data_IF_417684475749
#
_entry.id   IF_417684475749
#
_cell.length_a   1.000
_cell.length_b   1.000
_cell.length_c   1.000
_cell.angle_alpha   90.00
_cell.angle_beta   90.00
_cell.angle_gamma   90.00
#
_symmetry.space_group_name_H-M   'P 1'
#
loop_
_entity.id
_entity.type
_entity.pdbx_description
1 polymer ?
#
# COMPACT_ATOMS: atom_id res chain seq x y z
N UNK A 1 35.83 65.71 -9.22
CA UNK A 1 35.51 63.88 -9.67
C UNK A 1 34.93 63.63 -8.25
N UNK A 2 33.40 63.41 -8.84
CA UNK A 2 32.52 62.47 -7.91
C UNK A 2 32.97 61.26 -8.26
N UNK A 3 33.25 60.72 -7.05
CA UNK A 3 33.18 59.46 -6.79
C UNK A 3 32.68 58.53 -7.19
N UNK A 4 32.11 57.45 -7.63
CA UNK A 4 31.26 56.16 -8.05
C UNK A 4 31.11 55.65 -7.15
N UNK A 5 30.06 55.60 -5.76
CA UNK A 5 29.72 55.09 -4.71
C UNK A 5 28.66 53.44 -5.27
N UNK A 6 29.69 52.93 -6.16
CA UNK A 6 28.46 51.36 -6.60
C UNK A 6 28.83 50.41 -5.52
N UNK A 7 27.05 50.67 -5.17
CA UNK A 7 26.38 49.75 -4.26
C UNK A 7 26.72 47.74 -4.54
N UNK A 8 27.64 47.73 -4.46
CA UNK A 8 28.02 46.04 -4.52
C UNK A 8 27.23 45.60 -3.40
N UNK A 9 26.36 44.55 -3.95
CA UNK A 9 26.11 43.61 -2.74
C UNK A 9 27.34 42.34 -2.58
N UNK A 10 27.69 42.18 -1.72
CA UNK A 10 28.92 40.66 -1.50
C UNK A 10 28.13 39.95 -1.44
N UNK A 11 28.42 38.56 -2.38
CA UNK A 11 27.32 37.28 -2.23
C UNK A 11 28.51 36.76 -1.47
N UNK A 12 28.39 36.83 -0.29
CA UNK A 12 29.24 35.61 0.77
C UNK A 12 28.56 34.17 0.65
N UNK A 13 29.10 33.48 0.13
CA UNK A 13 29.35 31.98 -0.50
C UNK A 13 29.58 31.22 0.97
N UNK A 14 29.07 31.64 1.85
CA UNK A 14 29.37 30.49 3.08
C UNK A 14 28.55 29.59 3.49
N UNK A 15 28.79 28.48 2.51
CA UNK A 15 29.45 27.30 2.56
C UNK A 15 30.15 26.78 1.25
N UNK A 16 30.95 25.32 1.57
CA UNK A 16 31.27 24.72 -0.05
C UNK A 16 30.06 24.21 -1.26
N UNK A 17 29.47 25.55 -1.54
CA UNK A 17 28.24 25.53 -2.35
C UNK A 17 27.93 24.39 -3.16
N UNK A 18 28.15 23.36 -3.16
CA UNK A 18 27.46 22.80 -4.08
C UNK A 18 25.90 22.69 -4.03
N UNK A 19 25.07 23.27 -4.63
CA UNK A 19 23.51 22.99 -4.47
C UNK A 19 23.03 21.72 -4.72
N UNK A 20 22.41 21.24 -4.07
CA UNK A 20 21.94 19.97 -4.72
C UNK A 20 20.68 20.35 -5.60
N UNK A 21 20.33 19.35 -6.48
CA UNK A 21 18.88 19.54 -7.07
C UNK A 21 17.69 19.51 -6.25
N UNK A 22 18.28 18.80 -5.10
CA UNK A 22 16.72 18.50 -4.48
C UNK A 22 16.84 20.05 -3.97
N UNK A 23 17.71 20.90 -3.64
CA UNK A 23 17.30 22.46 -2.85
C UNK A 23 16.47 23.02 -3.77
N UNK A 24 16.60 23.12 -5.11
CA UNK A 24 15.40 23.72 -5.66
C UNK A 24 13.97 23.08 -6.53
N UNK A 25 14.07 21.92 -5.71
CA UNK A 25 12.87 21.48 -5.92
C UNK A 25 11.81 21.44 -4.64
N UNK A 26 10.88 22.51 -4.84
CA UNK A 26 9.09 22.29 -3.67
C UNK A 26 9.42 20.90 -3.25
N UNK A 27 8.95 20.89 -2.39
CA UNK A 27 8.85 19.88 -1.53
C UNK A 27 6.78 19.54 -1.04
N UNK A 28 6.65 19.35 -2.38
CA UNK A 28 5.05 19.43 -2.80
C UNK A 28 4.47 18.24 -2.41
N UNK A 29 3.21 17.63 -2.05
CA UNK A 29 2.34 16.56 -2.42
C UNK A 29 1.98 16.41 -3.87
N UNK A 30 1.89 14.99 -4.09
CA UNK A 30 2.00 14.59 -5.23
C UNK A 30 1.46 12.95 -5.02
N UNK A 31 0.99 12.15 -7.00
CA UNK A 31 0.04 11.71 -6.75
C UNK A 31 1.20 10.78 -7.71
N UNK A 32 1.23 9.59 -7.05
CA UNK A 32 2.24 8.35 -8.38
C UNK A 32 0.83 7.34 -8.44
N UNK A 33 0.90 6.88 -9.64
CA UNK A 33 0.13 5.96 -10.06
C UNK A 33 0.33 4.99 -11.53
N UNK A 34 0.71 3.56 -10.41
CA UNK A 34 1.70 2.87 -10.96
C UNK A 34 0.65 1.37 -11.92
N UNK A 35 0.92 0.87 -12.70
CA UNK A 35 0.15 0.20 -13.25
C UNK A 35 1.21 -1.02 -13.50
N UNK A 36 0.42 -2.17 -14.25
CA UNK A 36 0.81 -3.83 -13.79
C UNK A 36 2.11 -4.19 -14.90
N UNK A 37 2.11 -3.50 -15.94
CA UNK A 37 3.47 -3.67 -16.86
C UNK A 37 4.36 -2.53 -16.19
N UNK A 38 4.37 -2.12 -15.42
CA UNK A 38 5.87 -1.42 -14.51
C UNK A 38 5.62 0.26 -15.19
N UNK A 39 4.54 0.83 -15.59
CA UNK A 39 4.65 2.21 -15.83
C UNK A 39 4.31 3.18 -14.73
N UNK A 40 4.61 4.70 -14.47
CA UNK A 40 4.40 4.88 -13.81
C UNK A 40 4.00 6.53 -13.38
N UNK A 41 3.14 6.78 -13.22
CA UNK A 41 2.59 8.31 -13.76
C UNK A 41 2.83 9.63 -12.32
N UNK A 42 3.11 10.56 -11.98
CA UNK A 42 3.48 11.47 -11.10
C UNK A 42 2.30 12.38 -11.59
N UNK A 43 1.46 12.57 -10.89
CA UNK A 43 0.83 14.35 -11.13
C UNK A 43 0.16 14.88 -9.67
N UNK A 44 -0.63 16.01 -10.30
CA UNK A 44 -0.85 16.66 -8.95
C UNK A 44 -1.98 15.82 -8.34
N UNK A 45 -2.04 16.26 -7.12
CA UNK A 45 -2.98 15.23 -5.82
C UNK A 45 -4.28 15.84 -6.54
N UNK A 46 -4.87 17.64 -6.63
CA UNK A 46 -6.05 17.86 -7.28
C UNK A 46 -6.16 17.55 -8.72
N UNK A 47 -5.58 16.52 -9.44
CA UNK A 47 -5.98 15.94 -10.45
C UNK A 47 -7.27 14.95 -10.75
N UNK A 48 -7.31 14.59 -9.50
CA UNK A 48 -8.71 13.46 -8.91
C UNK A 48 -9.78 14.62 -7.92
N UNK A 49 -10.73 15.17 -8.26
CA UNK A 49 -11.75 15.08 -7.58
C UNK A 49 -12.82 14.19 -7.18
N UNK A 50 -12.71 14.18 -5.90
CA UNK A 50 -14.24 13.33 -5.12
C UNK A 50 -15.30 13.40 -5.94
N UNK A 51 -16.06 12.42 -5.99
CA UNK A 51 -16.96 12.33 -6.63
C UNK A 51 -17.94 11.43 -5.95
N UNK A 52 -19.60 12.17 -5.47
CA UNK A 52 -20.47 11.40 -4.81
C UNK A 52 -20.62 10.05 -5.17
N UNK A 53 -21.52 9.47 -4.20
CA UNK A 53 -21.91 7.56 -4.77
C UNK A 53 -22.29 7.77 -6.09
N UNK A 54 -22.65 6.48 -6.10
CA UNK A 54 -23.65 6.20 -7.87
C UNK A 54 -23.14 7.66 -8.95
N UNK A 55 -21.49 7.76 -9.23
CA UNK A 55 -21.16 8.22 -10.64
C UNK A 55 -19.73 7.33 -11.06
N UNK A 56 -19.94 7.02 -12.11
CA UNK A 56 -18.58 6.03 -12.93
C UNK A 56 -17.97 7.43 -12.42
N UNK A 57 -16.59 6.63 -12.05
CA UNK A 57 -15.49 6.92 -11.51
C UNK A 57 -15.07 7.83 -12.35
N UNK A 58 -14.25 8.93 -12.72
CA UNK A 58 -13.04 9.81 -13.88
C UNK A 58 -11.76 8.51 -14.09
N UNK A 59 -11.81 8.46 -15.00
CA UNK A 59 -11.12 7.01 -16.17
C UNK A 59 -9.92 8.05 -15.46
N UNK A 60 -8.98 7.51 -15.44
CA UNK A 60 -6.97 7.82 -14.85
C UNK A 60 -6.66 8.15 -16.49
N UNK A 61 -7.17 8.01 -17.57
CA UNK A 61 -6.84 8.45 -18.94
C UNK A 61 -6.59 6.83 -19.34
N UNK A 62 -6.22 6.91 -20.83
CA UNK A 62 -6.03 5.91 -21.38
C UNK A 62 -4.71 5.04 -21.11
N UNK A 63 -4.70 3.85 -20.39
CA UNK A 63 -4.13 2.78 -20.11
C UNK A 63 -3.61 2.41 -21.72
N UNK A 64 -2.47 2.24 -22.05
CA UNK A 64 -1.73 1.00 -22.91
C UNK A 64 -2.49 -0.18 -23.01
N UNK A 65 -2.46 -0.81 -24.52
CA UNK A 65 -3.53 -1.96 -24.59
C UNK A 65 -2.95 -3.29 -24.01
N UNK A 66 -4.27 -3.76 -22.96
CA UNK A 66 -3.89 -4.63 -22.13
C UNK A 66 -3.21 -4.02 -20.99
N UNK A 67 -3.19 -2.97 -20.84
CA UNK A 67 -2.23 -1.94 -19.05
C UNK A 67 -3.34 -1.83 -18.14
N UNK A 68 -3.30 -2.50 -16.84
CA UNK A 68 -4.42 -1.98 -15.81
C UNK A 68 -3.41 -1.08 -14.75
N UNK A 69 -4.07 -0.32 -14.19
CA UNK A 69 -3.52 0.45 -12.57
C UNK A 69 -3.52 -0.55 -11.58
N UNK A 70 -2.09 -0.86 -11.18
CA UNK A 70 -2.03 -1.74 -9.70
C UNK A 70 -2.27 -1.12 -8.78
N UNK A 71 -1.18 0.29 -8.75
CA UNK A 71 -1.61 0.87 -7.35
C UNK A 71 -1.63 2.55 -7.46
N UNK A 72 -2.35 3.25 -6.62
CA UNK A 72 -2.21 4.83 -6.13
C UNK A 72 -2.08 5.17 -5.01
N UNK A 73 -0.56 6.14 -4.95
CA UNK A 73 0.04 6.48 -4.18
C UNK A 73 -0.21 8.16 -3.57
N UNK A 74 0.01 8.29 -2.82
CA UNK A 74 0.16 9.78 -2.28
C UNK A 74 1.68 9.90 -1.20
N UNK A 75 2.34 10.80 -2.04
CA UNK A 75 3.43 11.10 -1.43
C UNK A 75 4.06 12.44 -1.15
N UNK A 76 4.91 13.13 -1.13
CA UNK A 76 5.95 14.36 -0.87
C UNK A 76 6.78 14.19 -2.04
N UNK A 77 7.46 15.09 -2.94
CA UNK A 77 8.27 15.47 -3.97
C UNK A 77 9.71 14.84 -3.08
N UNK A 78 9.95 15.31 -2.05
CA UNK A 78 11.53 14.84 -1.22
C UNK A 78 11.16 13.44 -0.73
N UNK A 79 10.43 12.68 -0.72
CA UNK A 79 9.89 11.35 0.01
C UNK A 79 10.73 10.09 -1.02
N UNK A 80 12.03 9.31 -0.22
CA UNK A 80 12.05 8.15 -0.83
C UNK A 80 10.69 7.63 -1.18
N UNK A 81 10.89 6.94 -2.26
CA UNK A 81 10.35 6.14 -3.29
C UNK A 81 10.88 4.33 -3.19
N UNK A 82 10.35 3.54 -2.07
CA UNK A 82 10.80 2.35 -2.22
C UNK A 82 9.94 1.23 -3.49
N UNK A 83 11.24 0.66 -4.15
CA UNK A 83 10.52 -0.31 -5.34
C UNK A 83 10.92 -1.99 -5.02
N UNK A 84 9.74 -2.73 -4.33
CA UNK A 84 10.09 -3.77 -4.52
C UNK A 84 10.23 -4.54 -5.42
N UNK A 85 11.13 -5.69 -5.69
CA UNK A 85 10.59 -6.49 -6.85
C UNK A 85 10.58 -7.87 -6.53
N UNK A 86 9.49 -8.88 -7.36
CA UNK A 86 9.23 -10.23 -7.42
C UNK A 86 10.42 -11.05 -6.91
N UNK A 87 12.11 -10.30 -7.42
CA UNK A 87 12.89 -11.25 -7.15
C UNK A 87 13.22 -10.82 -5.68
N UNK A 88 12.89 -10.09 -4.41
CA UNK A 88 13.24 -9.68 -3.38
C UNK A 88 14.00 -8.46 -3.13
N UNK A 89 14.43 -8.17 -4.39
CA UNK A 89 15.22 -6.71 -4.33
C UNK A 89 14.46 -5.35 -4.10
N UNK A 90 15.63 -4.37 -3.44
CA UNK A 90 14.38 -3.27 -3.23
C UNK A 90 15.41 -1.78 -4.20
N UNK A 91 14.96 -1.03 -4.55
CA UNK A 91 15.34 -0.05 -5.19
C UNK A 91 14.79 1.06 -4.55
N UNK A 92 15.44 2.65 -4.71
CA UNK A 92 14.97 3.83 -3.81
C UNK A 92 14.76 4.82 -5.23
N UNK A 93 14.27 5.76 -5.79
CA UNK A 93 14.23 6.95 -6.20
C UNK A 93 13.47 8.20 -5.34
N UNK A 94 13.97 9.07 -5.86
CA UNK A 94 13.03 10.28 -4.68
C UNK A 94 12.02 10.72 -5.84
N UNK A 95 10.96 10.70 -4.83
CA UNK A 95 9.57 11.05 -5.82
C UNK A 95 9.38 12.07 -7.21
N UNK A 96 10.30 13.08 -6.84
CA UNK A 96 10.72 14.25 -7.81
C UNK A 96 11.30 13.77 -8.97
N UNK A 97 12.22 12.30 -9.01
CA UNK A 97 12.59 12.19 -10.01
C UNK A 97 11.55 11.59 -11.22
N UNK A 98 10.67 10.99 -10.84
CA UNK A 98 9.21 10.38 -11.64
C UNK A 98 9.13 11.89 -12.60
N UNK A 99 9.07 11.94 -13.80
CA UNK A 99 8.26 12.76 -14.55
C UNK A 99 6.99 13.28 -14.41
N UNK A 100 6.70 14.33 -14.42
CA UNK A 100 4.93 14.80 -14.07
C UNK A 100 4.38 14.50 -15.54
N UNK A 101 3.40 14.15 -15.41
CA UNK A 101 2.48 13.92 -16.94
C UNK A 101 1.09 14.05 -16.43
N UNK A 102 0.24 14.50 -17.57
CA UNK A 102 -1.28 14.76 -17.21
C UNK A 102 -1.61 13.11 -16.87
N UNK A 103 -3.14 13.03 -16.88
CA UNK A 103 -3.97 11.79 -16.38
C UNK A 103 -4.13 11.31 -17.63
N UNK A 104 -4.21 11.45 -18.54
CA UNK A 104 -4.13 11.22 -20.14
C UNK A 104 -2.74 10.32 -20.89
N UNK A 105 -1.79 10.91 -20.30
CA UNK A 105 -0.48 10.21 -20.75
C UNK A 105 -0.25 8.95 -20.26
N UNK A 106 0.74 7.92 -21.07
CA UNK A 106 1.09 6.71 -20.91
C UNK A 106 1.91 6.22 -19.62
N UNK A 107 2.81 7.46 -19.10
CA UNK A 107 3.91 7.27 -17.95
C UNK A 107 4.75 7.17 -18.26
N UNK A 108 5.67 6.90 -17.81
CA UNK A 108 7.39 6.61 -17.88
C UNK A 108 7.38 5.47 -17.23
N UNK A 109 8.34 4.19 -18.01
CA UNK A 109 8.34 2.86 -17.83
C UNK A 109 9.80 3.13 -15.88
N UNK A 110 9.07 1.88 -15.44
CA UNK A 110 10.13 2.52 -14.72
C UNK A 110 11.34 1.53 -14.81
N UNK A 111 11.94 0.85 -15.57
CA UNK A 111 13.10 0.66 -16.14
C UNK A 111 13.92 1.79 -16.65
N UNK A 112 13.35 2.90 -16.86
CA UNK A 112 14.08 4.08 -17.33
C UNK A 112 14.24 5.00 -15.83
N UNK A 113 13.56 4.77 -14.73
CA UNK A 113 14.18 5.32 -13.68
C UNK A 113 14.72 4.48 -12.43
N UNK A 114 14.84 2.53 -12.93
CA UNK A 114 15.48 1.85 -11.97
C UNK A 114 16.16 0.85 -12.53
N UNK A 115 17.44 0.54 -12.24
CA UNK A 115 18.08 -0.27 -12.95
C UNK A 115 18.07 -1.93 -12.86
N UNK A 116 16.37 -1.75 -13.02
CA UNK A 116 15.64 -3.33 -12.82
C UNK A 116 16.69 -4.52 -13.94
N UNK A 117 17.11 -5.53 -13.50
CA UNK A 117 17.11 -6.99 -14.47
C UNK A 117 16.27 -7.39 -15.55
N UNK A 118 16.34 -7.75 -16.09
CA UNK A 118 15.87 -8.38 -17.45
C UNK A 118 14.89 -9.50 -16.58
N UNK A 119 13.40 -9.26 -16.95
CA UNK A 119 12.10 -9.87 -16.17
C UNK A 119 11.71 -9.69 -14.99
N UNK A 120 12.38 -9.01 -14.78
CA UNK A 120 12.43 -7.95 -12.67
C UNK A 120 11.14 -7.83 -13.04
N UNK A 121 10.16 -7.76 -11.94
CA UNK A 121 8.67 -7.27 -12.22
C UNK A 121 8.38 -6.32 -10.35
N UNK A 122 8.06 -5.02 -10.52
CA UNK A 122 8.16 -4.70 -9.49
C UNK A 122 6.39 -4.92 -8.36
N UNK A 123 6.56 -5.50 -7.22
CA UNK A 123 5.36 -6.08 -6.69
C UNK A 123 4.84 -5.41 -5.66
N UNK A 124 5.20 -4.41 -5.14
CA UNK A 124 5.06 -2.97 -4.14
C UNK A 124 5.78 -1.92 -3.95
N UNK A 125 5.28 -0.86 -3.85
CA UNK A 125 5.81 0.79 -4.05
C UNK A 125 5.60 1.11 -2.37
N UNK A 126 6.60 1.58 -1.69
CA UNK A 126 6.50 2.39 -0.23
C UNK A 126 6.95 3.91 -0.70
N UNK A 127 6.24 4.99 -0.13
CA UNK A 127 6.94 6.03 0.11
C UNK A 127 7.08 6.06 1.40
N UNK A 128 8.18 6.98 1.57
CA UNK A 128 9.26 6.63 2.58
C UNK A 128 9.22 8.20 2.82
N UNK A 129 8.94 8.82 3.94
CA UNK A 129 9.23 10.87 4.48
C UNK A 129 10.54 10.58 4.88
N UNK A 130 10.56 9.49 6.15
CA UNK A 130 12.20 9.37 7.04
C UNK A 130 12.26 7.77 7.47
N UNK A 131 13.14 8.00 7.36
CA UNK A 131 13.34 6.11 8.08
C UNK A 131 13.63 6.19 9.71
N UNK A 132 12.36 6.30 10.07
CA UNK A 132 12.70 5.92 11.87
C UNK A 132 12.72 4.53 12.34
N UNK A 133 13.27 4.53 13.03
CA UNK A 133 13.67 3.42 14.01
C UNK A 133 12.41 1.94 14.29
N UNK A 134 11.19 3.02 15.02
CA UNK A 134 10.14 2.35 15.28
C UNK A 134 8.96 1.89 13.90
N UNK A 135 9.71 2.13 12.73
CA UNK A 135 8.64 1.75 11.66
C UNK A 135 9.54 0.55 10.76
N UNK A 136 8.81 -0.50 10.34
CA UNK A 136 9.35 -1.84 10.22
C UNK A 136 8.54 -1.93 8.47
N UNK A 137 9.64 -2.71 7.44
CA UNK A 137 8.34 -3.19 6.41
C UNK A 137 8.11 -5.03 7.06
N UNK A 138 6.37 -5.10 6.64
CA UNK A 138 6.20 -6.91 6.72
C UNK A 138 6.61 -7.33 5.30
N UNK A 139 6.74 -8.51 4.89
CA UNK A 139 7.49 -8.34 3.67
C UNK A 139 6.68 -9.75 3.73
N UNK A 140 5.31 -10.28 2.70
CA UNK A 140 5.03 -11.45 2.43
C UNK A 140 5.63 -12.29 0.84
N UNK A 141 5.59 -13.29 0.76
CA UNK A 141 5.84 -13.91 -0.18
C UNK A 141 4.71 -14.98 -0.30
N UNK A 142 4.79 -15.55 -2.08
CA UNK A 142 3.62 -16.17 -2.27
C UNK A 142 3.59 -17.63 -1.31
N UNK A 143 4.96 -18.52 -1.62
CA UNK A 143 4.86 -19.56 -0.91
C UNK A 143 4.44 -19.30 0.88
N UNK A 144 4.44 -18.28 1.29
CA UNK A 144 3.93 -18.45 2.88
C UNK A 144 4.67 -17.75 3.34
N UNK A 145 6.27 -17.25 3.23
CA UNK A 145 7.09 -16.59 4.63
C UNK A 145 6.44 -15.57 4.32
N UNK A 146 6.84 -15.08 5.66
CA UNK A 146 6.89 -13.86 6.40
C UNK A 146 8.01 -12.94 6.72
N UNK A 147 8.54 -12.23 6.36
CA UNK A 147 9.63 -11.27 7.30
C UNK A 147 9.50 -9.97 7.56
N UNK A 148 9.37 -9.37 8.85
CA UNK A 148 9.90 -7.96 9.23
C UNK A 148 11.07 -7.70 9.56
N UNK A 149 11.70 -6.29 8.74
CA UNK A 149 12.91 -5.73 8.70
C UNK A 149 12.59 -4.54 9.12
N UNK A 150 13.71 -3.68 9.97
CA UNK A 150 13.32 -2.46 10.74
C UNK A 150 13.81 -1.61 9.19
N UNK A 151 12.90 -0.03 9.34
CA UNK A 151 12.84 0.45 7.85
C UNK A 151 14.27 1.42 7.82
N UNK A 152 14.94 1.22 8.69
CA UNK A 152 16.11 1.87 8.70
C UNK A 152 17.45 1.16 8.33
N UNK A 153 17.39 -0.04 7.43
CA UNK A 153 18.27 -0.85 6.94
C UNK A 153 17.59 -0.49 5.60
N UNK A 154 17.11 0.23 5.06
CA UNK A 154 16.73 0.63 3.73
C UNK A 154 16.90 2.51 3.74
N UNK A 155 17.73 2.88 4.49
CA UNK A 155 18.21 4.26 4.45
C UNK A 155 18.87 4.85 3.13
N UNK A 156 20.14 3.42 2.92
CA UNK A 156 20.92 3.82 2.06
C UNK A 156 20.66 2.52 1.17
N UNK A 157 20.15 3.02 0.08
CA UNK A 157 20.23 2.22 -1.47
C UNK A 157 21.19 2.52 -2.67
N UNK A 158 21.78 1.95 -3.19
CA UNK A 158 22.29 2.31 -4.16
C UNK A 158 21.23 1.63 -5.22
N UNK A 159 21.98 2.31 -6.38
CA UNK A 159 21.15 2.36 -7.76
C UNK A 159 20.95 0.72 -8.68
N UNK A 160 21.67 0.04 -8.29
CA UNK A 160 21.40 -1.26 -8.67
C UNK A 160 20.81 -1.73 -7.28
N UNK A 161 20.15 -0.96 -6.29
CA UNK A 161 19.70 -2.00 -5.91
C UNK A 161 20.04 -2.96 -4.94
N UNK A 162 19.49 -3.31 -3.40
CA UNK A 162 19.84 -4.12 -2.52
C UNK A 162 18.96 -5.31 -2.20
N UNK A 163 19.75 -6.47 -1.53
CA UNK A 163 18.81 -7.75 -0.79
C UNK A 163 18.08 -6.95 -0.36
N UNK A 164 16.47 -7.35 -0.27
CA UNK A 164 15.30 -7.28 0.66
C UNK A 164 14.84 -8.06 1.85
N UNK A 165 14.80 -9.48 0.94
CA UNK A 165 14.36 -10.68 1.18
C UNK A 165 15.39 -11.80 0.46
N UNK A 166 15.57 -12.69 1.07
CA UNK A 166 16.27 -14.39 0.79
C UNK A 166 15.09 -15.08 -0.20
N UNK A 167 14.81 -15.38 -1.44
CA UNK A 167 13.93 -16.33 -1.83
C UNK A 167 13.81 -17.47 -1.44
N UNK A 168 12.69 -18.33 -1.04
CA UNK A 168 13.57 -19.95 -1.81
C UNK A 168 12.99 -19.71 -3.49
N UNK A 169 14.00 -21.17 -3.78
CA UNK A 169 14.05 -21.40 -5.05
C UNK A 169 12.28 -21.45 -5.56
N UNK A 170 11.77 -20.62 -6.73
CA UNK A 170 10.22 -21.42 -6.91
C UNK A 170 9.30 -19.99 -6.33
N UNK A 171 9.99 -19.21 -5.29
CA UNK A 171 9.29 -18.46 -4.85
C UNK A 171 9.22 -17.00 -5.28
N UNK A 172 8.45 -15.87 -5.14
CA UNK A 172 8.24 -14.09 -5.27
C UNK A 172 7.84 -13.52 -4.39
N UNK A 173 8.39 -12.42 -3.69
CA UNK A 173 8.17 -11.29 -2.79
C UNK A 173 6.59 -10.91 -4.05
N UNK A 174 5.57 -11.22 -3.29
CA UNK A 174 4.45 -10.34 -3.90
C UNK A 174 4.12 -9.33 -2.80
N UNK A 175 4.15 -9.37 -1.54
CA UNK A 175 3.84 -7.52 -0.91
C UNK A 175 4.44 -7.35 0.22
N UNK A 176 4.54 -5.99 0.24
CA UNK A 176 5.13 -5.36 1.12
C UNK A 176 4.28 -3.99 1.83
N UNK A 177 4.35 -3.81 3.43
CA UNK A 177 3.67 -3.04 4.08
C UNK A 177 4.60 -2.54 4.90
N UNK A 178 4.44 -1.58 5.39
CA UNK A 178 4.83 -0.32 6.72
C UNK A 178 3.74 -0.99 7.61
N UNK A 179 4.49 -1.10 8.70
CA UNK A 179 4.12 -1.41 10.19
C UNK A 179 4.84 -1.00 11.22
N UNK A 180 4.28 -0.90 12.53
CA UNK A 180 4.54 -0.79 13.78
C UNK A 180 4.32 -2.24 14.40
N UNK A 181 5.29 -2.22 15.80
CA UNK A 181 5.19 -3.34 16.49
C UNK A 181 3.82 -3.53 17.39
N UNK A 182 3.06 -2.06 17.21
CA UNK A 182 1.49 -2.14 17.63
C UNK A 182 0.45 -2.27 17.01
N UNK A 183 1.31 -2.58 15.82
CA UNK A 183 -0.18 -2.50 14.21
C UNK A 183 -0.37 -4.43 14.79
N UNK A 184 -1.52 -4.79 14.09
CA UNK A 184 -2.24 -6.56 13.71
C UNK A 184 -1.65 -6.22 12.04
N UNK A 185 -1.45 -7.77 11.62
CA UNK A 185 -1.50 -8.00 9.65
C UNK A 185 -2.00 -8.99 10.16
N UNK A 186 -3.23 -8.66 9.20
CA UNK A 186 -3.94 -9.67 8.49
C UNK A 186 -3.58 -9.92 7.26
N UNK A 187 -3.53 -11.85 7.38
CA UNK A 187 -3.03 -12.09 5.85
C UNK A 187 -3.62 -13.70 5.22
N UNK A 188 -4.23 -13.51 4.51
CA UNK A 188 -4.88 -14.32 3.57
C UNK A 188 -4.70 -15.16 2.61
N UNK A 189 -4.71 -17.04 3.01
CA UNK A 189 -4.78 -17.62 1.49
C UNK A 189 -5.84 -17.86 0.04
N UNK A 190 -5.10 -18.24 -1.12
CA UNK A 190 -6.66 -17.91 -2.17
C UNK A 190 -7.47 -19.20 -1.77
N UNK A 191 -7.00 -20.16 -1.06
CA UNK A 191 -8.71 -20.69 -0.79
C UNK A 191 -9.35 -19.76 0.34
N UNK A 192 -9.20 -18.64 0.99
CA UNK A 192 -9.84 -17.69 1.58
C UNK A 192 -9.58 -18.34 3.42
N UNK A 193 -8.54 -18.92 3.66
CA UNK A 193 -7.93 -19.26 4.88
C UNK A 193 -6.82 -17.31 5.19
N UNK A 194 -7.44 -17.31 6.61
CA UNK A 194 -7.45 -16.38 7.07
C UNK A 194 -6.33 -16.37 8.62
N UNK A 195 -5.21 -15.38 8.85
CA UNK A 195 -4.94 -15.01 9.93
C UNK A 195 -4.40 -13.85 10.00
N UNK A 196 -4.92 -13.72 11.44
CA UNK A 196 -4.63 -12.58 12.07
C UNK A 196 -3.56 -12.95 13.02
N UNK A 197 -2.61 -11.83 13.38
CA UNK A 197 -1.73 -11.87 14.07
C UNK A 197 -1.20 -10.18 14.52
N UNK A 198 -0.35 -10.06 15.58
CA UNK A 198 0.60 -8.45 15.70
C UNK A 198 1.46 -8.95 15.36
N UNK A 199 1.82 -7.77 15.05
CA UNK A 199 3.33 -7.48 14.15
C UNK A 199 4.23 -7.58 15.51
N UNK A 200 4.09 -7.37 16.55
CA UNK A 200 5.26 -7.90 17.50
C UNK A 200 5.68 -9.11 17.68
N UNK A 201 4.75 -10.49 17.27
CA UNK A 201 5.57 -11.60 16.98
C UNK A 201 6.14 -11.93 16.11
N UNK A 202 6.32 -11.69 14.93
CA UNK A 202 6.99 -11.22 14.00
C UNK A 202 8.34 -10.76 14.17
N UNK A 203 9.38 -11.56 14.43
CA UNK A 203 11.06 -11.07 14.62
C UNK A 203 11.03 -10.55 13.46
N UNK A 204 12.16 -8.76 14.03
CA UNK A 204 12.78 -8.15 12.93
C UNK A 204 14.11 -8.65 12.93
N UNK A 205 14.66 -9.17 11.64
CA UNK A 205 15.58 -9.32 11.13
C UNK A 205 16.02 -8.58 9.86
N UNK A 206 17.61 -8.90 9.99
CA UNK A 206 18.28 -8.44 8.53
C UNK A 206 17.83 -9.03 7.44
N UNK A 207 18.01 -7.57 6.35
CA UNK A 207 17.97 -7.72 5.17
C UNK A 207 18.13 -9.23 4.01
N UNK A 208 19.56 -10.46 4.52
CA UNK A 208 20.01 -11.19 4.11
C UNK A 208 19.43 -12.11 5.05
N UNK A 209 18.11 -12.74 4.69
CA UNK A 209 17.50 -13.80 5.72
C UNK A 209 16.38 -13.84 4.64
N UNK A 210 15.68 -15.92 4.75
CA UNK A 210 14.29 -15.70 4.15
C UNK A 210 13.22 -15.57 5.11
N UNK A 211 13.55 -15.10 6.78
CA UNK A 211 11.99 -15.00 7.41
C UNK A 211 11.64 -16.12 7.62
N UNK A 212 10.16 -16.31 8.12
CA UNK A 212 8.95 -17.43 8.98
C UNK A 212 8.19 -17.81 7.95
N UNK A 213 7.87 -18.59 8.75
CA UNK A 213 6.43 -19.45 7.74
C UNK A 213 5.40 -18.33 8.12
N UNK A 214 4.65 -17.50 7.31
CA UNK A 214 3.51 -17.03 8.04
C UNK A 214 2.16 -17.80 8.30
N UNK A 215 1.83 -19.01 7.00
CA UNK A 215 0.98 -19.41 7.61
C UNK A 215 1.51 -20.85 6.61
N UNK A 216 0.97 -22.27 7.58
CA UNK A 216 0.93 -23.68 6.82
C UNK A 216 -0.44 -23.68 5.54
N UNK A 217 -0.09 -23.40 4.68
CA UNK A 217 -0.59 -23.30 3.40
C UNK A 217 -0.85 -25.14 3.03
N UNK A 218 -2.01 -25.72 2.65
CA UNK A 218 -2.46 -27.27 2.05
C UNK A 218 -1.70 -26.96 0.38
N UNK A 219 -1.87 -28.19 0.10
CA UNK A 219 -1.26 -28.41 -1.50
C UNK A 219 -2.06 -27.89 -2.21
N UNK A 220 -1.07 -27.03 -3.14
CA UNK A 220 -2.42 -26.38 -4.33
C UNK A 220 -2.78 -24.68 -3.83
N UNK A 221 -2.44 -24.28 -2.47
CA UNK A 221 -2.87 -23.44 -2.06
C UNK A 221 -1.38 -22.22 -1.80
N UNK A 222 -1.58 -20.79 -2.02
CA UNK A 222 -0.51 -19.83 -1.96
C UNK A 222 -1.52 -18.76 -1.25
N UNK A 223 -0.59 -17.58 -0.72
CA UNK A 223 -0.76 -16.53 0.02
C UNK A 223 -1.49 -15.42 -1.72
N UNK A 224 -2.81 -14.93 -0.74
CA UNK A 224 -3.24 -13.67 -1.73
C UNK A 224 -3.21 -12.70 -1.27
N UNK A 225 -3.34 -12.15 0.05
CA UNK A 225 -3.21 -10.74 0.31
C UNK A 225 -2.48 -10.89 1.71
N UNK A 226 -2.56 -9.31 1.90
CA UNK A 226 -1.66 -8.84 3.34
C UNK A 226 -2.41 -7.68 3.55
N UNK A 227 -2.78 -7.38 4.53
CA UNK A 227 -2.92 -5.57 4.80
C UNK A 227 -2.82 -5.83 6.74
N UNK A 228 -2.21 -4.12 6.93
CA UNK A 228 -1.83 -3.95 7.97
C UNK A 228 -3.39 -3.27 8.77
N UNK A 229 -3.18 -3.70 10.16
CA UNK A 229 -4.27 -2.77 10.79
C UNK A 229 -3.56 -2.12 12.11
N UNK A 230 -4.03 -0.66 11.98
CA UNK A 230 -2.98 0.22 12.82
C UNK A 230 -3.54 0.09 14.08
N UNK A 231 -2.82 0.05 14.79
CA UNK A 231 -3.20 0.13 16.38
C UNK A 231 -3.84 0.84 17.15
N UNK A 232 -4.08 2.27 16.27
CA UNK A 232 -5.15 3.34 16.53
C UNK A 232 -6.46 2.74 16.72
N UNK A 233 -6.68 1.76 15.45
CA UNK A 233 -8.54 1.64 15.15
C UNK A 233 -8.70 0.47 16.25
N UNK A 234 -7.31 -0.60 16.81
CA UNK A 234 -7.94 -1.53 17.67
C UNK A 234 -8.44 -0.43 19.15
N UNK A 235 -7.78 0.67 19.40
CA UNK A 235 -8.23 0.98 20.79
C UNK A 235 -9.58 1.65 20.50
N UNK A 236 -10.25 2.39 19.62
CA UNK A 236 -11.37 2.54 19.44
C UNK A 236 -12.46 1.28 19.37
N UNK A 237 -11.94 0.14 19.02
CA UNK A 237 -12.47 -0.77 18.90
C UNK A 237 -12.78 -1.33 20.52
N UNK A 238 -11.88 -1.48 21.35
CA UNK A 238 -12.06 -1.75 22.67
C UNK A 238 -12.92 -0.77 23.16
N UNK A 239 -11.94 0.35 23.34
CA UNK A 239 -13.58 1.43 23.90
C UNK A 239 -14.82 1.54 23.46
N UNK A 240 -15.49 0.77 21.77
CA UNK A 240 -16.69 0.54 21.61
C UNK A 240 -17.11 -0.79 22.31
N UNK A 241 -16.57 -2.18 23.09
CA UNK A 241 -16.21 -2.88 23.31
C UNK A 241 -17.07 -3.03 24.82
N UNK A 242 -16.65 -2.02 25.43
CA UNK A 242 -16.89 -1.43 27.13
C UNK A 242 -18.23 -0.65 27.10
N UNK A 243 -18.77 -0.17 26.28
CA UNK A 243 -20.12 1.19 26.12
C UNK A 243 -21.27 0.14 26.89
N UNK A 244 -22.15 0.38 27.74
CA UNK A 244 -23.62 -0.95 27.83
C UNK A 244 -24.21 -0.66 26.34
N UNK A 245 -24.51 -1.72 26.47
CA UNK A 245 -25.28 -2.48 25.14
C UNK A 245 -26.17 -1.21 24.58
N UNK A 246 -26.37 -0.30 23.85
CA UNK A 246 -27.61 0.58 23.19
C UNK A 246 -27.44 -0.48 22.17
N UNK A 247 -28.46 -0.82 21.81
CA UNK A 247 -29.13 -1.35 20.43
C UNK A 247 -29.12 -0.35 18.91
N UNK A 248 -27.80 -0.29 18.78
CA UNK A 248 -27.51 0.68 17.02
C UNK A 248 -27.49 -0.39 16.18
N UNK A 249 -28.62 -1.29 15.98
CA UNK A 249 -28.59 -1.65 14.20
C UNK A 249 -28.09 -1.03 13.59
N UNK A 250 -27.30 -0.73 13.57
CA UNK A 250 -26.07 -0.53 12.34
C UNK A 250 -24.35 -1.07 12.55
N UNK A 251 -24.38 -0.86 10.95
CA UNK A 251 -23.14 -1.97 11.35
C UNK A 251 -21.81 -0.85 11.60
N UNK A 252 -20.95 -1.38 12.64
CA UNK A 252 -20.14 -0.47 12.98
C UNK A 252 -18.95 -1.29 12.70
N UNK A 253 -17.65 -0.82 12.06
CA UNK A 253 -16.59 -1.85 11.99
C UNK A 253 -15.85 -2.06 12.67
N UNK A 254 -14.18 -2.50 12.56
CA UNK A 254 -13.55 -3.15 11.24
C UNK A 254 -13.99 -4.26 10.83
N UNK A 255 -14.18 -4.15 9.53
CA UNK A 255 -14.45 -5.36 8.65
C UNK A 255 -12.91 -5.58 7.90
N UNK A 256 -12.57 -7.14 7.84
CA UNK A 256 -12.35 -7.58 6.47
C UNK A 256 -12.95 -7.53 5.36
N UNK A 257 -12.53 -7.30 4.32
CA UNK A 257 -13.90 -7.34 2.97
C UNK A 257 -12.92 -8.35 2.21
N UNK A 258 -13.34 -9.42 1.53
CA UNK A 258 -13.02 -10.32 1.07
C UNK A 258 -13.08 -10.33 -0.31
N UNK A 259 -12.60 -10.02 -1.73
CA UNK A 259 -12.91 -9.92 -2.83
C UNK A 259 -11.92 -11.15 -3.87
N UNK A 260 -13.08 -11.68 -4.31
CA UNK A 260 -12.68 -12.64 -5.13
C UNK A 260 -12.65 -12.62 -6.76
N UNK A 261 -11.73 -13.44 -7.30
CA UNK A 261 -10.90 -13.37 -8.69
C UNK A 261 -12.35 -13.27 -10.05
N UNK A 262 -13.33 -13.52 -9.95
CA UNK A 262 -14.94 -13.68 -10.08
C UNK A 262 -15.45 -12.32 -9.63
N UNK A 263 -14.59 -11.53 -9.05
CA UNK A 263 -15.75 -10.36 -8.81
C UNK A 263 -16.43 -10.01 -7.86
N UNK A 264 -16.70 -11.31 -6.77
CA UNK A 264 -17.70 -11.06 -5.45
C UNK A 264 -16.85 -10.71 -4.57
N UNK A 265 -17.86 -9.94 -3.91
CA UNK A 265 -17.61 -9.34 -2.27
C UNK A 265 -18.24 -9.70 -0.76
N UNK A 266 -17.09 -10.18 -0.11
CA UNK A 266 -17.91 -10.33 1.18
C UNK A 266 -16.85 -9.65 2.37
N UNK A 267 -18.09 -8.64 3.22
CA UNK A 267 -17.49 -8.50 4.29
C UNK A 267 -18.21 -9.36 5.51
N UNK A 268 -17.02 -9.64 6.25
CA UNK A 268 -16.26 -9.96 7.54
C UNK A 268 -16.21 -9.27 8.74
N UNK A 269 -16.76 -9.02 9.95
CA UNK A 269 -16.40 -8.48 11.01
C UNK A 269 -14.92 -9.16 11.49
N UNK A 270 -13.95 -8.04 11.86
CA UNK A 270 -12.96 -8.57 12.25
C UNK A 270 -12.95 -9.13 13.45
N UNK A 271 -13.83 -8.63 14.35
CA UNK A 271 -13.84 -9.43 15.70
C UNK A 271 -14.47 -10.97 15.25
N UNK A 272 -14.62 -11.55 14.44
CA UNK A 272 -14.72 -12.97 14.17
C UNK A 272 -13.10 -13.75 13.97
N UNK A 273 -11.87 -12.96 13.86
CA UNK A 273 -10.84 -13.13 13.65
C UNK A 273 -9.92 -13.43 14.66
N UNK A 274 -9.88 -14.59 15.87
CA UNK A 274 -9.30 -14.38 16.93
C UNK A 274 -7.40 -14.18 16.84
N UNK A 275 -6.75 -13.42 17.40
CA UNK A 275 -5.27 -13.40 17.27
C UNK A 275 -4.86 -15.11 17.21
N UNK A 276 -3.90 -15.28 15.96
CA UNK A 276 -2.95 -16.84 15.89
C UNK A 276 -2.09 -16.53 16.06
N UNK A 277 -1.03 -16.95 16.70
CA UNK A 277 0.16 -17.48 15.83
C UNK A 277 0.85 -17.61 14.87
N UNK A 278 2.18 -17.61 14.18
CA UNK A 278 2.29 -18.00 12.79
C UNK A 278 2.14 -19.23 12.70
N UNK A 279 3.00 -19.64 11.35
CA UNK A 279 2.35 -21.39 10.91
C UNK A 279 1.37 -22.27 10.92
N UNK A 280 0.21 -21.38 11.99
CA UNK A 280 -1.11 -21.92 11.17
C UNK A 280 -1.71 -22.09 9.83
N UNK A 281 -2.74 -22.72 10.03
CA UNK A 281 -3.31 -23.24 8.74
C UNK A 281 -4.25 -21.64 8.83
N UNK A 282 -5.02 -21.02 9.45
CA UNK A 282 -5.65 -19.94 9.86
C UNK A 282 -7.26 -20.34 10.26
N UNK A 283 -8.07 -19.42 10.09
CA UNK A 283 -9.75 -19.60 10.33
C UNK A 283 -10.07 -19.09 8.78
N UNK A 284 -11.33 -19.86 8.73
CA UNK A 284 -11.63 -19.58 7.28
C UNK A 284 -12.62 -18.18 7.28
N UNK A 285 -12.17 -17.33 6.58
CA UNK A 285 -13.23 -15.92 6.17
C UNK A 285 -13.60 -15.97 5.17
N UNK A 286 -13.32 -16.75 4.07
CA UNK A 286 -14.40 -16.68 3.10
C UNK A 286 -14.39 -18.43 2.38
N UNK A 287 -15.56 -19.31 2.38
CA UNK A 287 -15.81 -20.61 1.79
C UNK A 287 -15.34 -20.02 -0.01
N UNK A 288 -15.14 -19.99 -0.92
CA UNK A 288 -14.76 -20.23 -1.96
C UNK A 288 -15.26 -21.41 -2.41
N UNK A 289 -16.38 -21.87 -4.07
CA UNK A 289 -16.74 -22.74 -4.66
C UNK A 289 -15.01 -23.34 -5.32
N UNK A 290 -15.24 -24.66 -5.91
CA UNK A 290 -14.11 -25.09 -6.41
C UNK A 290 -13.29 -24.51 -7.58
N UNK A 291 -13.85 -23.24 -8.34
CA UNK A 291 -13.87 -22.77 -9.29
C UNK A 291 -12.93 -20.97 -9.01
N UNK A 292 -13.81 -20.82 -7.83
CA UNK A 292 -13.15 -19.39 -7.46
C UNK A 292 -11.99 -18.79 -6.31
N UNK A 293 -11.30 -18.22 -6.51
CA UNK A 293 -10.47 -18.29 -5.01
C UNK A 293 -10.35 -16.40 -5.21
N UNK A 294 -9.56 -16.59 -3.69
CA UNK A 294 -9.39 -14.89 -3.41
C UNK A 294 -8.61 -14.24 -4.16
N UNK A 295 -8.83 -13.12 -4.44
CA UNK A 295 -8.00 -11.99 -5.14
C UNK A 295 -7.24 -11.17 -4.32
N UNK A 296 -7.98 -10.56 -3.12
CA UNK A 296 -7.23 -9.87 -2.12
C UNK A 296 -8.37 -9.65 -1.03
N UNK A 297 -7.93 -9.51 0.01
CA UNK A 297 -8.39 -8.84 1.17
C UNK A 297 -8.19 -7.24 1.68
N UNK A 298 -9.25 -6.48 1.91
CA UNK A 298 -8.89 -5.23 2.58
C UNK A 298 -9.46 -5.01 3.94
N UNK A 299 -8.95 -4.29 4.90
CA UNK A 299 -9.17 -3.99 6.11
C UNK A 299 -9.67 -2.79 5.75
N UNK A 300 -11.34 -2.81 6.30
CA UNK A 300 -12.67 -1.45 5.74
C UNK A 300 -13.00 -1.15 7.17
N UNK A 301 -13.63 0.19 6.70
CA UNK A 301 -14.70 0.67 8.06
C UNK A 301 -14.31 1.01 9.32
N UNK A 302 -13.63 1.88 9.16
CA UNK A 302 -12.78 2.51 10.29
C UNK A 302 -12.30 4.08 9.47
N UNK A 303 -12.62 5.01 9.86
CA UNK A 303 -11.95 6.54 9.84
C UNK A 303 -11.07 6.84 10.88
N UNK A 304 -10.13 6.80 10.31
CA UNK A 304 -8.73 7.33 10.91
C UNK A 304 -9.03 8.83 10.81
N UNK A 305 -9.21 9.72 12.39
CA UNK A 305 -9.28 10.86 12.33
C UNK A 305 -7.55 11.23 11.31
N UNK A 306 -7.92 12.16 10.21
CA UNK A 306 -6.97 12.99 9.85
C UNK A 306 -6.35 12.10 8.82
N UNK A 307 -6.65 10.93 8.22
CA UNK A 307 -5.96 10.70 7.22
C UNK A 307 -7.15 11.05 5.84
N UNK A 308 -6.61 11.32 4.93
CA UNK A 308 -6.97 11.49 3.69
C UNK A 308 -7.05 9.98 2.84
N UNK A 309 -8.39 9.67 3.12
CA UNK A 309 -8.87 8.62 2.30
C UNK A 309 -8.48 8.02 1.08
N UNK A 310 -7.31 7.49 0.54
CA UNK A 310 -7.21 7.29 -0.94
C UNK A 310 -6.92 5.77 -1.29
N UNK A 311 -7.40 5.24 -1.07
CA UNK A 311 -7.17 3.50 -1.39
C UNK A 311 -7.61 3.00 -2.52
N UNK A 312 -7.03 3.22 -3.97
CA UNK A 312 -7.72 3.01 -5.31
C UNK A 312 -6.75 1.80 -5.40
N UNK A 313 -7.21 0.44 -5.16
CA UNK A 313 -7.14 -0.63 -5.42
C UNK A 313 -7.76 -0.98 -6.77
N UNK A 314 -6.24 -1.74 -7.86
CA UNK A 314 -7.30 -2.42 -9.30
C UNK A 314 -6.95 -3.43 -9.20
N UNK A 315 -8.05 -4.32 -9.27
CA UNK A 315 -8.36 -6.01 -9.53
C UNK A 315 -8.80 -6.45 -10.48
N UNK A 316 -8.11 -6.16 -10.91
CA UNK A 316 -8.68 -7.65 -12.56
C UNK A 316 -9.82 -6.17 -13.50
N UNK A 317 -9.00 -5.03 -13.52
CA UNK A 317 -9.96 -3.65 -14.53
C UNK A 317 -10.82 -3.14 -13.58
N UNK A 318 -11.03 -3.48 -12.34
CA UNK A 318 -11.82 -2.72 -11.38
C UNK A 318 -10.77 -2.16 -10.26
N UNK A 319 -11.49 -0.42 -10.94
CA UNK A 319 -10.99 0.28 -9.65
C UNK A 319 -11.44 1.03 -8.67
N UNK A 320 -10.96 0.21 -7.92
CA UNK A 320 -11.97 0.41 -6.31
C UNK A 320 -11.68 1.75 -5.84
N UNK A 321 -12.21 2.48 -5.96
CA UNK A 321 -12.17 4.16 -5.22
C UNK A 321 -12.96 4.05 -3.72
N UNK A 322 -12.45 3.60 -3.06
CA UNK A 322 -12.59 3.74 -1.16
C UNK A 322 -12.58 4.98 -0.40
N UNK A 323 -13.83 5.82 -1.08
CA UNK A 323 -13.87 7.29 -0.15
C UNK A 323 -14.60 7.20 0.79
N UNK A 324 -14.33 6.91 2.23
CA UNK A 324 -14.57 7.58 3.25
C UNK A 324 -14.83 9.08 3.44
N UNK A 325 -16.92 9.30 4.06
CA UNK A 325 -17.17 10.40 4.12
C UNK A 325 -17.54 10.77 5.57
N UNK A 326 -17.05 11.13 6.39
CA UNK A 326 -17.77 11.53 7.30
C UNK A 326 -18.88 12.35 7.38
N UNK A 327 -19.78 11.85 8.25
CA UNK A 327 -20.87 12.06 8.73
C UNK A 327 -22.06 12.99 6.94
N UNK A 328 -23.49 11.96 7.15
CA UNK A 328 -24.31 12.58 7.22
C UNK A 328 -25.29 11.39 7.82
N UNK A 329 -26.44 11.70 8.82
CA UNK A 329 -27.84 11.37 9.39
C UNK A 329 -28.85 11.12 7.80
N UNK A 330 -29.48 10.37 7.36
CA UNK A 330 -30.76 9.90 7.63
C UNK A 330 -31.29 8.64 7.07
N UNK A 331 -32.11 7.76 8.39
CA UNK A 331 -32.93 7.09 7.40
C UNK A 331 -32.90 5.64 6.60
N UNK A 332 -32.78 4.56 7.09
CA UNK A 332 -33.74 3.63 7.28
C UNK A 332 -34.23 2.58 6.05
N UNK A 333 -34.18 1.48 5.82
CA UNK A 333 -34.17 0.48 4.74
C UNK A 333 -33.20 0.50 3.76
N UNK A 334 -32.98 -0.92 3.93
CA UNK A 334 -33.60 -1.46 2.05
C UNK A 334 -31.78 -2.47 2.02
N UNK A 335 -31.96 -3.28 1.66
CA UNK A 335 -30.98 -4.39 0.72
C UNK A 335 -29.88 -3.42 -0.23
N UNK A 336 -28.34 -3.18 0.89
CA UNK A 336 -27.68 -2.25 0.03
C UNK A 336 -27.04 -3.66 -0.95
N UNK A 337 -27.68 -3.24 -2.30
CA UNK A 337 -26.76 -3.44 -3.62
C UNK A 337 -25.73 -2.52 -3.35
N UNK A 338 -24.45 -3.51 -3.07
CA UNK A 338 -23.04 -2.65 -3.44
C UNK A 338 -23.25 -2.59 -5.31
N UNK A 339 -23.62 -1.71 -5.53
CA UNK A 339 -23.80 -1.64 -7.11
C UNK A 339 -22.22 -1.52 -7.54
N UNK A 340 -21.57 -3.09 -7.54
CA UNK A 340 -20.41 -2.87 -8.31
C UNK A 340 -20.81 -2.19 -9.65
N UNK A 341 -20.55 -1.44 -10.38
CA UNK A 341 -20.73 -1.18 -11.64
C UNK A 341 -19.31 -1.53 -12.47
N UNK A 342 -19.16 -2.75 -12.83
CA UNK A 342 -18.66 -3.58 -13.69
C UNK A 342 -18.02 -2.70 -15.09
N UNK A 343 -17.13 -2.13 -15.65
CA UNK A 343 -16.92 -1.64 -17.24
C UNK A 343 -16.06 -2.63 -17.35
#
# INVERSE_FOLDING_TARGET
MKADARRRSMLEDSDSGQLEEIDVIPNEEMLLALSEKGYVKRMKPNTFHLQNRGTIGKSVGKLRVNDAMSDFIVCRAHDHVLYFSDRGIVYSARAYKIPECTRTAAGTPLVQILSLSDGERITSVIPVSEFAEDQFLVMLTVKGYIKKVSLNFFSSIRSTGIIAIQLVPGDELKWVRCCTNHDLVAMASHNGMVILSSCEIIRALGRNTRGAVAMRLKEGDRMASIDIIPAAIRKDLDRLSEAPQCHAKGLSGPWLLFVSESGFGKRVPLSRFRLLPLNRVGLIGYKFSMEDRLAAVFVVGFSLAGAKPFIAIGVFNIIIFIVFQGNNHHSNSTRALVDFEVI
#
